data_IF_325898317548
#
_entry.id   IF_325898317548
#
_cell.length_a   1.000
_cell.length_b   1.000
_cell.length_c   1.000
_cell.angle_alpha   90.00
_cell.angle_beta   90.00
_cell.angle_gamma   90.00
#
_symmetry.space_group_name_H-M   'P 1'
#
loop_
_entity.id
_entity.type
_entity.pdbx_description
1 polymer ?
#
# COMPACT_ATOMS: atom_id res chain seq x y z
N UNK A 1 53.68 -7.90 20.02
CA UNK A 1 53.51 -8.32 21.40
C UNK A 1 54.21 -7.22 22.08
N UNK A 2 54.07 -6.73 23.20
CA UNK A 2 53.22 -5.48 23.73
C UNK A 2 53.56 -4.19 24.15
N UNK A 3 52.60 -3.32 24.83
CA UNK A 3 52.16 -1.70 25.33
C UNK A 3 53.37 -1.79 26.92
N UNK A 4 52.87 -1.02 27.36
CA UNK A 4 51.80 0.56 27.51
C UNK A 4 52.85 2.02 28.08
N UNK A 5 51.97 3.00 28.16
CA UNK A 5 52.11 4.01 29.41
C UNK A 5 51.90 5.61 28.73
N UNK A 6 50.26 5.69 28.78
CA UNK A 6 50.29 6.34 29.66
C UNK A 6 50.44 7.46 30.35
N UNK A 7 49.75 9.13 29.93
CA UNK A 7 49.39 9.97 30.90
C UNK A 7 48.40 11.43 30.80
N UNK A 8 47.37 11.92 30.99
CA UNK A 8 46.42 12.40 31.04
C UNK A 8 46.86 14.31 31.15
N UNK A 9 46.67 14.90 30.55
CA UNK A 9 45.86 16.29 30.88
C UNK A 9 44.60 17.03 29.85
N UNK A 10 43.76 16.59 30.44
CA UNK A 10 42.29 17.41 30.49
C UNK A 10 42.73 19.36 30.26
N UNK A 11 41.82 20.02 29.57
CA UNK A 11 41.15 20.98 30.10
C UNK A 11 39.92 21.72 28.81
N UNK A 12 38.50 21.17 28.51
CA UNK A 12 37.68 22.14 29.17
C UNK A 12 37.39 23.34 28.38
N UNK A 13 35.95 23.35 27.78
CA UNK A 13 35.51 24.13 27.14
C UNK A 13 34.11 23.19 26.69
N UNK A 14 32.94 23.99 27.52
CA UNK A 14 31.45 23.68 27.11
C UNK A 14 31.03 24.69 26.50
N UNK A 15 30.41 24.77 25.26
CA UNK A 15 28.97 24.60 25.25
C UNK A 15 28.59 23.79 24.58
N UNK A 16 27.55 23.04 24.79
CA UNK A 16 26.26 23.16 24.42
C UNK A 16 25.01 22.85 23.57
N UNK A 17 25.17 21.53 23.36
CA UNK A 17 23.91 20.64 21.70
C UNK A 17 23.17 19.71 22.62
N UNK A 18 22.23 20.15 22.76
CA UNK A 18 21.34 19.15 23.19
C UNK A 18 20.55 18.31 22.38
N UNK A 19 21.22 17.03 21.77
CA UNK A 19 20.95 16.20 20.84
C UNK A 19 19.88 15.09 21.80
N UNK A 20 18.72 15.38 21.65
CA UNK A 20 17.82 14.19 22.29
C UNK A 20 17.57 12.85 21.04
N UNK A 21 18.57 12.33 21.39
CA UNK A 21 18.38 10.70 20.70
C UNK A 21 17.99 10.04 21.87
N UNK A 22 16.63 9.41 22.17
CA UNK A 22 15.97 8.55 22.84
C UNK A 22 16.10 6.70 22.15
N UNK A 23 16.87 5.60 22.53
CA UNK A 23 17.40 4.85 22.28
C UNK A 23 16.44 4.55 23.22
N UNK A 24 15.12 3.18 22.63
CA UNK A 24 14.27 2.64 23.54
C UNK A 24 15.22 1.21 23.58
N UNK A 25 15.72 1.39 24.98
CA UNK A 25 15.58 0.16 25.87
C UNK A 25 14.40 -0.62 26.52
N UNK A 26 13.99 -1.77 26.53
CA UNK A 26 13.14 -2.39 26.80
C UNK A 26 13.21 -2.59 28.32
N UNK A 27 11.79 -2.54 29.02
CA UNK A 27 11.66 -1.99 30.06
C UNK A 27 9.95 -2.34 30.59
N UNK A 28 9.10 -3.40 31.00
CA UNK A 28 7.62 -3.36 31.03
C UNK A 28 7.40 -2.74 32.20
N UNK A 29 6.14 -2.04 32.08
CA UNK A 29 5.10 -1.78 33.12
C UNK A 29 3.87 -1.55 32.50
N UNK A 30 3.00 -2.66 33.14
CA UNK A 30 1.39 -2.80 32.84
C UNK A 30 0.86 -1.71 33.41
N UNK A 31 -0.19 -0.69 32.83
CA UNK A 31 -0.87 0.61 32.65
C UNK A 31 -1.61 0.68 31.91
N UNK A 32 -3.08 0.11 31.59
CA UNK A 32 -3.90 0.57 30.75
C UNK A 32 -4.29 2.07 31.05
N UNK A 33 -4.37 2.84 29.78
CA UNK A 33 -5.34 3.91 29.20
C UNK A 33 -5.35 4.04 28.02
N UNK A 34 -6.62 3.82 27.31
CA UNK A 34 -7.67 4.62 27.48
C UNK A 34 -7.34 6.12 26.81
N UNK A 35 -7.89 5.90 25.26
CA UNK A 35 -7.72 7.04 23.65
C UNK A 35 -7.11 6.48 22.94
N UNK A 36 -7.91 6.15 21.73
CA UNK A 36 -7.62 6.10 20.40
C UNK A 36 -9.42 6.24 19.46
N UNK A 37 -9.57 7.24 20.24
CA UNK A 37 -11.27 7.68 19.11
C UNK A 37 -10.69 8.29 17.84
N UNK A 38 -9.70 8.52 17.02
CA UNK A 38 -9.57 8.85 16.13
C UNK A 38 -9.46 7.87 14.94
N UNK A 39 -9.15 6.67 15.32
CA UNK A 39 -8.63 5.41 14.41
C UNK A 39 -10.36 4.97 14.10
N UNK A 40 -11.66 5.53 14.58
CA UNK A 40 -12.69 4.93 14.65
C UNK A 40 -13.60 5.35 13.40
N UNK A 41 -13.45 6.70 13.45
CA UNK A 41 -13.36 7.83 12.79
C UNK A 41 -13.32 7.73 11.21
N UNK A 42 -11.64 7.94 11.48
CA UNK A 42 -10.92 7.04 9.61
C UNK A 42 -11.79 5.90 9.18
N UNK A 43 -11.58 4.78 10.43
CA UNK A 43 -12.23 3.60 9.82
C UNK A 43 -14.33 3.59 9.29
N UNK A 44 -14.88 4.66 9.94
CA UNK A 44 -16.47 5.05 9.44
C UNK A 44 -16.19 5.79 8.53
N UNK A 45 -14.97 6.72 8.00
CA UNK A 45 -15.15 7.68 6.84
C UNK A 45 -14.76 6.33 5.80
N UNK A 46 -13.98 5.81 6.33
CA UNK A 46 -14.17 4.20 5.03
C UNK A 46 -14.93 3.29 4.77
N UNK A 47 -16.23 3.37 6.03
CA UNK A 47 -17.17 2.42 6.16
C UNK A 47 -18.36 3.45 5.21
N UNK A 48 -17.96 4.84 5.97
CA UNK A 48 -19.21 6.07 5.09
C UNK A 48 -18.80 6.33 3.54
N UNK A 49 -17.49 5.48 2.89
CA UNK A 49 -17.87 5.09 1.28
C UNK A 49 -18.94 3.93 0.74
N UNK A 50 -19.30 3.37 1.64
CA UNK A 50 -20.64 2.71 1.16
C UNK A 50 -21.53 3.58 1.29
N UNK A 51 -21.37 4.23 -0.61
CA UNK A 51 -22.72 5.36 -1.22
C UNK A 51 -24.19 4.31 -0.75
N UNK A 52 -24.68 4.92 0.46
CA UNK A 52 -26.00 5.03 0.60
C UNK A 52 -26.92 6.02 -0.11
N UNK A 53 -27.34 5.80 -0.93
CA UNK A 53 -28.50 6.60 -1.61
C UNK A 53 -30.08 6.09 -0.91
N UNK A 54 -30.01 6.78 -0.19
CA UNK A 54 -31.54 6.43 0.88
C UNK A 54 -32.49 6.95 -0.21
N UNK A 55 -33.34 6.12 -1.11
CA UNK A 55 -34.69 6.47 -2.23
C UNK A 55 -35.70 6.61 -0.77
N UNK A 56 -37.10 6.92 -1.19
CA UNK A 56 -38.12 7.64 -0.15
C UNK A 56 -39.07 6.39 0.72
N UNK A 57 -38.64 5.17 -0.19
CA UNK A 57 -39.12 3.82 0.42
C UNK A 57 -38.19 3.14 1.42
N UNK A 58 -37.31 3.47 1.62
CA UNK A 58 -36.65 3.33 2.89
C UNK A 58 -35.38 1.49 2.77
N UNK A 59 -35.35 1.28 1.25
CA UNK A 59 -34.74 -0.10 0.83
C UNK A 59 -33.31 0.76 0.42
N UNK A 60 -32.66 -0.30 1.56
CA UNK A 60 -30.72 0.14 1.24
C UNK A 60 -30.56 -0.84 -0.14
N UNK A 61 -30.15 -0.60 -1.42
CA UNK A 61 -29.50 -1.05 -2.33
C UNK A 61 -28.07 -0.57 -2.09
N UNK A 62 -27.14 -1.38 -1.85
CA UNK A 62 -25.85 -1.01 -1.85
C UNK A 62 -25.31 -1.18 -2.87
N UNK A 63 -24.61 -0.02 -3.41
CA UNK A 63 -24.57 0.54 -4.87
C UNK A 63 -23.14 -0.85 -4.57
N UNK A 64 -22.81 -1.51 -5.60
CA UNK A 64 -22.03 -2.11 -5.81
C UNK A 64 -20.63 -1.09 -6.68
N UNK A 65 -19.62 -0.81 -5.79
CA UNK A 65 -18.38 -0.84 -6.04
C UNK A 65 -17.34 -1.54 -6.59
N UNK A 66 -16.79 -0.40 -7.50
CA UNK A 66 -15.18 -1.80 -8.24
C UNK A 66 -14.02 -1.33 -7.57
N UNK A 67 -13.75 -1.73 -6.81
CA UNK A 67 -11.95 -1.89 -6.48
C UNK A 67 -11.27 -2.35 -7.66
N UNK A 68 -10.41 -1.48 -7.99
CA UNK A 68 -9.81 -1.61 -8.90
C UNK A 68 -7.93 -2.15 -8.13
N UNK A 69 -7.09 -3.29 -8.67
CA UNK A 69 -5.73 -3.54 -7.78
C UNK A 69 -5.06 -3.83 -8.80
N UNK A 70 -3.66 -3.51 -8.72
CA UNK A 70 -2.17 -3.62 -9.45
C UNK A 70 -1.89 -4.07 -9.47
N UNK A 71 -1.59 -5.85 -10.21
CA UNK A 71 -0.56 -6.66 -9.97
C UNK A 71 0.37 -6.74 -10.85
N UNK A 72 1.05 -7.47 -10.64
CA UNK A 72 2.49 -7.60 -11.15
C UNK A 72 3.18 -9.41 -10.01
N UNK A 73 4.39 -9.40 -10.49
CA UNK A 73 5.04 -11.16 -10.10
C UNK A 73 5.57 -10.50 -8.80
N UNK A 74 5.51 -9.08 -8.12
CA UNK A 74 5.69 -9.08 -7.14
C UNK A 74 5.14 -9.66 -6.02
N UNK A 75 5.95 -9.78 -4.70
CA UNK A 75 5.19 -10.07 -3.19
C UNK A 75 4.11 -9.16 -2.85
N UNK A 76 4.49 -7.90 -3.10
CA UNK A 76 4.20 -6.62 -2.71
C UNK A 76 2.86 -6.27 -3.26
N UNK A 77 2.89 -6.54 -4.61
CA UNK A 77 0.74 -6.78 -5.28
C UNK A 77 0.44 -7.72 -5.05
N UNK A 78 1.07 -9.18 -4.42
CA UNK A 78 0.32 -9.83 -4.11
C UNK A 78 -0.32 -10.14 -3.18
N UNK A 79 0.12 -9.50 -1.89
CA UNK A 79 -0.24 -9.04 -0.62
C UNK A 79 -0.76 -7.62 -0.72
N UNK A 80 -1.32 -6.74 -1.40
CA UNK A 80 -2.03 -5.46 -2.11
C UNK A 80 -3.21 -6.26 -2.12
N UNK A 81 -3.48 -7.40 -3.23
CA UNK A 81 -4.51 -7.70 -3.48
C UNK A 81 -5.06 -8.61 -2.50
N UNK A 82 -4.48 -9.79 -1.40
CA UNK A 82 -4.80 -10.42 -0.88
C UNK A 82 -5.49 -9.35 0.41
N UNK A 83 -5.03 -8.10 0.61
CA UNK A 83 -5.77 -7.18 1.73
C UNK A 83 -6.63 -6.62 1.07
N UNK A 84 -6.81 -5.99 -0.17
CA UNK A 84 -7.89 -5.78 -0.64
C UNK A 84 -9.14 -6.25 -0.76
N UNK A 85 -9.01 -7.90 -1.02
CA UNK A 85 -10.32 -8.94 -1.43
C UNK A 85 -10.51 -8.91 0.59
N UNK A 86 -9.94 -9.11 1.30
CA UNK A 86 -10.27 -9.09 2.89
C UNK A 86 -10.93 -8.12 3.47
N UNK A 87 -10.55 -6.87 3.33
CA UNK A 87 -10.52 -5.59 3.92
C UNK A 87 -11.67 -4.74 2.92
N UNK A 88 -11.42 -4.35 1.70
CA UNK A 88 -11.86 -3.63 0.78
C UNK A 88 -13.34 -4.23 0.01
N UNK A 89 -13.24 -5.10 -0.51
CA UNK A 89 -14.58 -5.98 -1.46
C UNK A 89 -15.44 -6.19 -0.29
N UNK A 90 -16.48 -6.29 -0.79
CA UNK A 90 -17.75 -7.13 -0.36
C UNK A 90 -18.39 -7.78 -1.59
N UNK A 91 -20.10 -8.83 -0.70
CA UNK A 91 -20.32 -9.12 -1.56
C UNK A 91 -21.37 -8.56 -2.76
N UNK A 92 -21.19 -9.04 -3.37
CA UNK A 92 -21.45 -8.06 -4.76
C UNK A 92 -20.61 -7.47 -5.72
N UNK A 93 -19.73 -6.71 -4.39
CA UNK A 93 -18.74 -6.28 -5.31
C UNK A 93 -17.93 -6.29 -6.89
N UNK A 94 -17.08 -5.35 -7.55
CA UNK A 94 -15.94 -6.13 -8.65
C UNK A 94 -15.15 -5.56 -7.76
N UNK A 95 -13.72 -6.76 -7.96
CA UNK A 95 -12.47 -6.76 -8.11
C UNK A 95 -11.87 -6.97 -9.25
N UNK A 96 -11.46 -5.57 -9.73
CA UNK A 96 -10.49 -5.95 -11.29
C UNK A 96 -9.28 -5.86 -10.95
N UNK A 97 -8.48 -6.87 -11.43
CA UNK A 97 -7.03 -7.16 -11.08
C UNK A 97 -6.61 -6.65 -12.55
N UNK A 98 -5.83 -5.60 -12.52
CA UNK A 98 -5.43 -4.89 -13.30
C UNK A 98 -3.63 -5.27 -13.79
N UNK A 99 -3.26 -6.00 -14.31
CA UNK A 99 -1.94 -6.16 -15.12
C UNK A 99 -1.35 -5.17 -16.36
N UNK A 100 0.15 -4.53 -15.78
CA UNK A 100 0.35 -3.62 -16.63
C UNK A 100 1.63 -4.09 -17.24
N UNK A 101 2.06 -4.49 -18.68
CA UNK A 101 2.88 -4.44 -19.16
C UNK A 101 3.08 -3.81 -20.09
N UNK A 102 4.85 -3.27 -20.16
CA UNK A 102 5.41 -2.07 -20.39
C UNK A 102 5.11 -2.51 -22.05
N UNK A 103 4.90 -1.29 -22.63
CA UNK A 103 5.55 -1.60 -24.31
C UNK A 103 7.15 -0.99 -24.42
N UNK A 104 7.85 -2.18 -24.84
CA UNK A 104 9.19 -1.80 -24.64
C UNK A 104 9.56 -1.58 -25.70
N UNK A 105 10.09 -0.34 -26.13
CA UNK A 105 10.67 0.83 -27.17
C UNK A 105 11.71 -0.39 -27.77
N UNK A 106 11.89 -0.40 -29.03
CA UNK A 106 13.07 -0.97 -29.64
C UNK A 106 14.07 -0.90 -29.18
N UNK A 107 15.10 -1.77 -29.24
CA UNK A 107 16.64 -2.04 -28.45
C UNK A 107 17.09 -2.67 -27.58
N UNK A 108 17.75 -3.56 -28.45
CA UNK A 108 18.34 -4.30 -27.25
C UNK A 108 18.32 -5.14 -25.82
N UNK A 109 18.16 -6.38 -26.16
CA UNK A 109 18.44 -7.56 -25.14
C UNK A 109 17.38 -8.02 -24.44
N UNK A 110 16.21 -8.74 -25.03
CA UNK A 110 15.12 -9.35 -24.45
C UNK A 110 15.49 -10.12 -23.33
N UNK A 111 15.41 -9.76 -22.18
CA UNK A 111 15.32 -9.98 -20.90
C UNK A 111 13.56 -10.27 -20.89
N UNK A 112 12.78 -11.01 -21.75
CA UNK A 112 11.79 -10.88 -21.29
C UNK A 112 10.85 -11.07 -20.73
N UNK A 113 10.34 -9.74 -20.30
CA UNK A 113 9.19 -9.48 -19.44
C UNK A 113 7.84 -10.12 -19.60
N UNK A 114 8.12 -11.61 -18.81
CA UNK A 114 7.00 -12.47 -19.21
C UNK A 114 5.39 -12.27 -18.61
N UNK A 115 4.92 -11.32 -18.66
CA UNK A 115 4.50 -10.56 -18.98
C UNK A 115 3.10 -11.30 -19.37
N UNK A 116 3.01 -12.91 -18.98
CA UNK A 116 2.27 -13.80 -20.04
C UNK A 116 0.88 -13.38 -18.98
N UNK A 117 -0.35 -13.78 -20.15
CA UNK A 117 -1.63 -13.23 -19.39
C UNK A 117 -2.65 -14.59 -18.74
N UNK A 118 -1.55 -15.55 -18.35
CA UNK A 118 -1.90 -16.33 -17.43
C UNK A 118 -1.48 -15.49 -15.40
N UNK A 119 -0.87 -14.36 -15.48
CA UNK A 119 -0.72 -14.01 -13.78
C UNK A 119 -2.13 -13.40 -13.79
N UNK A 120 -2.39 -12.27 -14.73
CA UNK A 120 -3.76 -11.82 -13.87
C UNK A 120 -5.11 -12.95 -13.75
N UNK A 121 -4.90 -13.93 -14.74
CA UNK A 121 -6.03 -15.38 -14.84
C UNK A 121 -5.71 -15.78 -13.55
N UNK A 122 -4.28 -16.06 -13.35
CA UNK A 122 -4.33 -17.32 -11.97
C UNK A 122 -4.66 -16.16 -11.00
N UNK A 123 -4.06 -15.31 -11.04
CA UNK A 123 -5.01 -14.49 -9.23
C UNK A 123 -5.84 -14.33 -9.31
N UNK A 124 -7.15 -13.86 -10.65
CA UNK A 124 -8.76 -13.84 -10.64
C UNK A 124 -8.94 -14.73 -10.13
N UNK A 125 -8.29 -16.58 -10.43
CA UNK A 125 -8.86 -17.98 -10.03
C UNK A 125 -8.21 -17.90 -8.82
N UNK A 126 -7.31 -17.49 -8.29
CA UNK A 126 -7.47 -17.35 -6.44
C UNK A 126 -8.40 -16.68 -5.61
N UNK A 127 -8.85 -15.40 -6.57
CA UNK A 127 -9.77 -14.54 -6.04
C UNK A 127 -10.79 -14.91 -5.43
N UNK A 128 -11.26 -15.31 -6.65
CA UNK A 128 -12.59 -16.43 -7.09
C UNK A 128 -12.71 -17.59 -6.08
N UNK A 129 -11.71 -18.02 -5.68
CA UNK A 129 -11.76 -19.09 -4.83
C UNK A 129 -11.82 -18.91 -3.20
N UNK A 130 -10.87 -17.69 -2.78
CA UNK A 130 -10.95 -17.41 -1.63
C UNK A 130 -12.20 -16.21 -1.32
N UNK A 131 -13.10 -16.01 -2.00
CA UNK A 131 -14.02 -14.88 -2.22
C UNK A 131 -14.99 -15.27 -3.45
N UNK A 132 -15.77 -16.01 -3.72
CA UNK A 132 -16.98 -16.74 -4.83
C UNK A 132 -17.79 -15.38 -4.65
N UNK A 133 -18.46 -14.45 -3.39
CA UNK A 133 -18.97 -13.42 -3.97
C UNK A 133 -19.13 -12.36 -4.44
N UNK A 134 -17.56 -12.31 -4.57
CA UNK A 134 -17.16 -11.25 -5.39
C UNK A 134 -16.95 -11.42 -5.98
N UNK A 135 -17.43 -10.39 -7.62
CA UNK A 135 -17.24 -10.35 -9.24
C UNK A 135 -15.79 -10.06 -9.25
N UNK A 136 -14.91 -11.01 -9.79
CA UNK A 136 -13.28 -10.93 -10.17
C UNK A 136 -13.24 -10.57 -11.71
N UNK A 137 -12.75 -9.66 -12.21
CA UNK A 137 -12.45 -9.39 -13.77
C UNK A 137 -11.01 -9.33 -13.87
N UNK A 138 -10.18 -9.70 -14.75
CA UNK A 138 -9.31 -9.77 -14.73
C UNK A 138 -8.51 -8.90 -16.22
N UNK A 139 -7.65 -7.99 -16.36
CA UNK A 139 -7.44 -7.47 -17.04
C UNK A 139 -5.94 -7.17 -17.19
N UNK A 140 -5.40 -7.47 -18.46
CA UNK A 140 -4.22 -7.41 -19.27
C UNK A 140 -4.11 -6.50 -19.92
N UNK A 141 -3.23 -5.13 -19.99
CA UNK A 141 -3.38 -4.13 -20.77
C UNK A 141 -1.65 -3.59 -20.93
N UNK A 142 -1.51 -3.29 -22.41
CA UNK A 142 0.17 -3.75 -22.82
C UNK A 142 -0.04 -1.50 -22.42
N UNK A 143 0.86 -1.34 -22.12
CA UNK A 143 1.59 0.74 -21.72
C UNK A 143 2.15 1.14 -20.68
N UNK A 144 2.40 2.34 -20.59
CA UNK A 144 2.78 3.32 -19.95
C UNK A 144 2.07 3.02 -18.30
N UNK A 145 2.78 2.92 -17.55
CA UNK A 145 2.34 2.00 -16.55
C UNK A 145 1.40 3.34 -15.87
N UNK A 146 1.28 5.08 -15.15
CA UNK A 146 0.60 6.04 -14.93
C UNK A 146 -0.64 5.77 -15.76
N UNK A 147 -0.22 6.11 -17.00
CA UNK A 147 -1.26 6.61 -18.15
C UNK A 147 -2.42 5.59 -18.51
N UNK A 148 -1.72 4.14 -18.44
CA UNK A 148 -3.00 3.26 -18.16
C UNK A 148 -3.65 3.29 -16.76
N UNK A 149 -3.12 3.07 -15.92
CA UNK A 149 -3.93 3.10 -14.34
C UNK A 149 -4.54 4.17 -14.60
N UNK A 150 -4.63 5.19 -15.33
CA UNK A 150 -5.51 6.79 -14.95
C UNK A 150 -6.40 6.47 -15.83
N UNK A 151 -6.44 5.76 -16.84
CA UNK A 151 -7.46 5.34 -18.49
C UNK A 151 -8.25 4.46 -17.80
N UNK A 152 -7.93 3.46 -16.99
CA UNK A 152 -8.88 2.58 -16.67
C UNK A 152 -9.62 2.81 -15.42
N UNK A 153 -8.73 3.67 -14.50
CA UNK A 153 -9.71 4.20 -12.88
C UNK A 153 -11.06 5.15 -14.04
N UNK A 154 -10.59 5.88 -15.11
CA UNK A 154 -11.77 6.54 -15.31
C UNK A 154 -12.83 5.46 -16.45
N UNK A 155 -12.18 4.89 -16.96
CA UNK A 155 -12.97 3.99 -17.92
C UNK A 155 -14.31 3.27 -17.20
N UNK A 156 -13.64 2.42 -16.32
CA UNK A 156 -14.53 1.09 -15.72
C UNK A 156 -14.74 2.07 -13.79
N UNK A 157 -14.85 3.75 -13.85
CA UNK A 157 -15.29 4.45 -12.36
C UNK A 157 -14.77 3.85 -11.73
N UNK A 158 -13.22 3.37 -11.26
CA UNK A 158 -13.16 2.87 -10.06
C UNK A 158 -12.97 3.45 -8.76
N UNK A 159 -14.18 3.21 -7.84
CA UNK A 159 -14.51 3.68 -6.47
C UNK A 159 -12.84 3.41 -5.96
N UNK A 160 -12.18 2.61 -5.55
CA UNK A 160 -11.16 2.17 -4.88
C UNK A 160 -10.22 1.92 -5.56
N UNK A 161 -9.04 2.32 -5.96
CA UNK A 161 -7.85 1.81 -6.26
C UNK A 161 -6.51 1.39 -5.18
N UNK A 162 -6.49 0.11 -5.38
CA UNK A 162 -5.20 -0.79 -4.61
C UNK A 162 -3.91 -1.03 -4.85
N UNK A 163 -2.89 -0.36 -4.28
CA UNK A 163 -1.27 -0.15 -4.68
C UNK A 163 -0.75 -1.41 -4.12
N UNK A 164 0.10 -2.02 -4.68
CA UNK A 164 1.32 -2.59 -3.66
C UNK A 164 2.52 -1.58 -3.65
N UNK A 165 3.13 -1.40 -2.24
CA UNK A 165 3.89 -0.55 -1.93
C UNK A 165 5.06 -1.09 -1.63
N UNK A 166 6.64 -0.74 -2.13
CA UNK A 166 7.66 -1.19 -1.75
C UNK A 166 8.29 -0.39 -0.29
N UNK A 167 8.90 -1.65 0.11
CA UNK A 167 9.39 -1.00 1.49
C UNK A 167 10.62 0.23 0.82
N UNK A 168 10.83 1.28 1.35
CA UNK A 168 11.99 1.78 1.06
C UNK A 168 13.29 1.55 1.53
N UNK A 169 14.21 1.37 0.63
CA UNK A 169 15.37 0.87 0.91
C UNK A 169 16.35 1.55 1.62
N UNK A 170 16.34 1.45 3.02
CA UNK A 170 17.43 2.73 3.97
C UNK A 170 18.48 3.37 2.76
N UNK A 171 19.22 2.46 2.02
CA UNK A 171 20.48 3.12 1.14
C UNK A 171 19.45 4.25 0.28
N UNK A 172 18.64 4.49 -0.46
CA UNK A 172 18.15 4.77 -1.13
C UNK A 172 17.59 6.34 -0.31
N UNK A 173 16.55 5.60 0.70
CA UNK A 173 16.33 7.25 1.28
C UNK A 173 17.31 7.65 2.41
N UNK A 174 18.44 7.25 2.79
CA UNK A 174 19.47 7.94 2.93
C UNK A 174 19.84 9.16 1.69
N UNK A 175 20.06 9.16 0.65
CA UNK A 175 20.23 9.68 -0.58
C UNK A 175 19.12 10.57 -0.93
N UNK A 176 17.99 10.78 -0.08
CA UNK A 176 16.58 11.20 -0.65
C UNK A 176 16.13 11.09 -1.76
N UNK A 177 16.54 9.67 -2.28
CA UNK A 177 15.95 8.87 -3.70
C UNK A 177 14.81 8.12 -3.47
N UNK A 178 13.54 7.98 -3.96
CA UNK A 178 13.02 7.07 -4.12
C UNK A 178 13.03 6.06 -5.21
N UNK A 179 12.86 5.11 -5.17
CA UNK A 179 12.04 3.85 -5.98
C UNK A 179 10.82 4.15 -7.15
N UNK A 180 11.15 3.94 -8.42
CA UNK A 180 10.33 3.91 -9.12
C UNK A 180 8.42 3.78 -8.95
N UNK A 181 8.68 2.53 -7.93
CA UNK A 181 7.38 2.20 -7.52
C UNK A 181 6.78 3.11 -6.73
N UNK A 182 7.56 3.35 -5.69
CA UNK A 182 7.30 4.52 -4.93
C UNK A 182 6.81 5.60 -4.95
N UNK A 183 7.74 6.43 -6.02
CA UNK A 183 6.81 7.35 -6.82
C UNK A 183 5.55 7.19 -7.63
N UNK A 184 5.61 5.94 -8.23
CA UNK A 184 4.55 5.31 -9.39
C UNK A 184 3.49 5.60 -8.22
N UNK A 185 3.63 4.66 -6.99
CA UNK A 185 2.01 5.37 -6.01
C UNK A 185 1.72 6.36 -5.26
N UNK A 186 2.93 7.41 -4.87
CA UNK A 186 2.71 8.29 -4.35
C UNK A 186 2.27 9.46 -5.57
N UNK A 187 2.65 9.24 -7.06
CA UNK A 187 1.66 9.94 -7.90
C UNK A 187 0.51 9.03 -8.16
N UNK A 188 0.10 8.25 -8.24
CA UNK A 188 -1.56 7.88 -8.05
C UNK A 188 -2.24 8.24 -6.91
N UNK A 189 -1.83 8.22 -5.81
CA UNK A 189 -2.20 8.88 -4.50
C UNK A 189 -2.77 10.55 -4.56
N UNK A 190 -2.05 11.27 -5.02
CA UNK A 190 -1.91 12.37 -5.70
C UNK A 190 -2.54 12.89 -6.80
N UNK A 191 -2.72 11.97 -7.86
CA UNK A 191 -3.21 12.79 -9.00
C UNK A 191 -4.74 12.22 -9.14
N UNK A 192 -4.71 10.66 -8.87
CA UNK A 192 -5.98 10.02 -8.98
C UNK A 192 -7.25 10.90 -7.87
N UNK A 193 -8.08 11.01 -9.00
CA UNK A 193 -9.77 11.34 -8.28
C UNK A 193 -10.45 10.28 -7.20
N UNK A 194 -10.19 8.56 -7.58
CA UNK A 194 -10.70 8.38 -6.16
C UNK A 194 -10.26 7.75 -5.43
N UNK A 195 -10.72 7.10 -4.34
CA UNK A 195 -9.66 6.48 -3.05
C UNK A 195 -8.36 5.55 -3.56
N UNK A 196 -7.59 6.22 -3.18
CA UNK A 196 -6.40 5.23 -3.46
C UNK A 196 -5.13 4.70 -2.19
N UNK A 197 -5.32 3.86 -2.10
CA UNK A 197 -4.81 3.01 -0.88
C UNK A 197 -3.37 2.54 -2.15
N UNK A 198 -2.10 2.71 -1.40
CA UNK A 198 -0.72 2.09 -1.16
C UNK A 198 -0.90 1.36 0.18
N UNK A 199 -0.68 -0.06 -0.13
CA UNK A 199 -0.54 -1.45 0.84
C UNK A 199 0.41 -1.72 0.61
N UNK A 200 0.97 -2.03 2.31
CA UNK A 200 2.69 -2.68 2.78
C UNK A 200 2.40 -3.55 3.74
N UNK A 201 3.07 -5.29 3.86
CA UNK A 201 3.11 -5.45 4.18
C UNK A 201 4.21 -5.37 5.41
N UNK A 202 3.94 -5.48 6.45
CA UNK A 202 5.14 -5.77 7.70
C UNK A 202 5.39 -6.69 7.99
N UNK A 203 6.66 -6.41 8.21
CA UNK A 203 7.96 -7.73 7.93
C UNK A 203 8.89 -7.79 9.29
N UNK A 204 8.48 -7.13 10.38
CA UNK A 204 9.06 -7.64 11.50
C UNK A 204 7.99 -7.74 12.82
N UNK A 205 7.40 -8.99 12.96
CA UNK A 205 7.39 -9.98 14.17
C UNK A 205 5.86 -9.92 14.42
N UNK A 206 5.19 -8.67 13.94
CA UNK A 206 3.64 -8.27 13.90
C UNK A 206 3.30 -8.43 12.44
N UNK A 207 2.03 -9.40 12.31
CA UNK A 207 1.43 -9.93 11.12
C UNK A 207 0.39 -8.81 11.15
N UNK A 208 0.56 -7.72 9.78
CA UNK A 208 0.28 -6.37 9.76
C UNK A 208 0.32 -5.64 8.73
N UNK A 209 -0.36 -4.97 8.00
CA UNK A 209 -0.22 -3.73 6.70
C UNK A 209 -0.12 -2.52 7.03
N UNK A 210 0.47 -2.02 6.73
CA UNK A 210 0.86 -0.51 6.85
C UNK A 210 0.24 -0.10 5.42
N UNK A 211 -0.43 1.10 5.51
CA UNK A 211 -1.82 1.60 4.33
C UNK A 211 -1.13 3.15 4.44
N UNK A 212 -1.05 3.74 3.17
CA UNK A 212 -0.97 5.55 3.03
C UNK A 212 -2.30 5.69 1.39
N UNK A 213 -2.67 6.38 2.07
CA UNK A 213 -3.91 7.41 1.24
C UNK A 213 -3.32 8.56 0.74
N UNK A 214 -3.85 9.44 0.44
CA UNK A 214 -3.62 10.96 -0.24
C UNK A 214 -3.58 11.74 1.38
N UNK A 215 -4.05 11.51 2.42
CA UNK A 215 -4.68 12.14 3.64
C UNK A 215 -3.55 11.49 4.91
N UNK A 216 -3.31 10.38 4.62
CA UNK A 216 -2.24 9.76 5.73
C UNK A 216 -1.18 8.85 5.55
N UNK A 217 -0.07 8.72 5.83
CA UNK A 217 0.87 7.91 4.96
C UNK A 217 0.84 6.68 6.61
N UNK A 218 1.56 5.49 6.17
CA UNK A 218 2.24 4.55 6.60
C UNK A 218 1.69 3.98 7.80
N UNK A 219 0.04 4.08 7.92
CA UNK A 219 -1.01 4.13 9.32
C UNK A 219 -1.14 2.97 9.16
N UNK A 220 -0.60 2.00 10.36
CA UNK A 220 -1.47 0.74 10.53
C UNK A 220 -2.64 0.44 10.59
N UNK A 221 -2.88 -0.88 10.30
CA UNK A 221 -4.20 -1.28 10.38
C UNK A 221 -4.15 -2.36 11.20
N UNK A 222 -4.54 -2.13 12.35
CA UNK A 222 -4.69 -3.76 12.77
C UNK A 222 -5.76 -5.09 12.19
N UNK A 223 -4.94 -6.05 11.97
CA UNK A 223 -5.79 -7.00 11.12
C UNK A 223 -6.64 -7.65 12.10
#
# INVERSE_FOLDING_TARGET
>A
MPSPGSFLRQLSGKEGWKSRSRRWDGAGNNRGCGGGVGWKESLKQMEGLNNMYRNENGMLYGMKKRVMVVVDQSSHSKHAMMWALTHVTNKGDILTLLHIVPSSCKGSDASAGSGSPYLATTLGSLCKACKPEVEVEALMIQGPKLGTVMSQVKKLEVSVLVLGQKKPSPLLNCLCLKSSTEEFVDQCINVLDCLTIGVRKQSQGVSGYLISTRWHKNFWLLA
#
